data_IF_817942987534
#
_entry.id   IF_817942987534
#
_cell.length_a   1.000
_cell.length_b   1.000
_cell.length_c   1.000
_cell.angle_alpha   90.00
_cell.angle_beta   90.00
_cell.angle_gamma   90.00
#
_symmetry.space_group_name_H-M   'P 1'
#
loop_
_entity.id
_entity.type
_entity.pdbx_description
1 polymer ?
#
# COMPACT_ATOMS: atom_id res chain seq x y z
N UNK A 1 13.62 23.74 -6.29
CA UNK A 1 13.65 21.93 -6.23
C UNK A 1 12.58 21.57 -7.02
N UNK A 2 12.60 20.10 -7.77
CA UNK A 2 11.69 19.87 -8.44
C UNK A 2 11.96 18.31 -8.18
N UNK A 3 10.66 17.20 -7.90
CA UNK A 3 9.61 17.91 -7.51
C UNK A 3 9.47 18.70 -6.88
N UNK A 4 8.26 19.03 -6.23
CA UNK A 4 8.37 20.18 -5.01
C UNK A 4 6.91 19.64 -4.16
N UNK A 5 6.23 18.62 -4.76
CA UNK A 5 5.25 17.83 -3.87
C UNK A 5 5.32 16.51 -4.01
N UNK A 6 5.08 16.10 -2.63
CA UNK A 6 4.48 14.62 -2.74
C UNK A 6 3.34 14.14 -1.85
N UNK A 7 2.88 12.99 -2.15
CA UNK A 7 1.46 12.35 -1.30
C UNK A 7 1.70 10.95 -1.56
N UNK A 8 1.68 10.13 0.04
CA UNK A 8 2.01 9.21 0.27
C UNK A 8 -0.05 8.34 0.11
N UNK A 9 -0.35 7.31 -0.17
CA UNK A 9 -1.61 6.78 -0.19
C UNK A 9 -1.67 5.74 -0.05
N UNK A 10 -2.67 5.28 0.73
CA UNK A 10 -3.09 4.06 0.77
C UNK A 10 -4.35 3.27 0.89
N UNK A 11 -4.14 2.17 0.40
CA UNK A 11 -5.91 1.01 0.03
C UNK A 11 -5.81 -0.28 0.51
N UNK A 12 -6.72 -0.59 0.10
CA UNK A 12 -6.40 -2.30 1.13
C UNK A 12 -7.29 -3.34 -0.75
N UNK A 13 -6.36 -4.38 -0.51
CA UNK A 13 -6.16 -5.29 -2.01
C UNK A 13 -6.83 -6.67 -1.74
N UNK A 14 -7.74 -7.18 -2.11
CA UNK A 14 -7.78 -8.98 -2.51
C UNK A 14 -6.70 -9.18 -3.22
N UNK A 15 -5.84 -10.45 -3.00
CA UNK A 15 -4.69 -10.84 -3.43
C UNK A 15 -4.49 -12.26 -2.78
N UNK A 16 -5.70 -13.08 -3.46
CA UNK A 16 -5.29 -14.60 -2.53
C UNK A 16 -4.06 -15.71 -3.10
N UNK A 17 -4.55 -15.69 -4.29
CA UNK A 17 -3.75 -15.88 -4.95
C UNK A 17 -2.24 -15.57 -4.47
N UNK A 18 -1.49 -14.69 -4.80
CA UNK A 18 -0.27 -14.56 -4.68
C UNK A 18 -0.42 -15.12 -2.81
N UNK A 19 -0.83 -14.43 -2.06
CA UNK A 19 -0.75 -14.82 -0.71
C UNK A 19 -0.23 -16.32 -0.16
N UNK A 20 -1.67 -17.28 -1.26
CA UNK A 20 -1.04 -18.52 -1.02
C UNK A 20 0.43 -18.83 -1.55
N UNK A 21 0.51 -18.87 -2.79
CA UNK A 21 1.46 -19.07 -3.62
C UNK A 21 2.87 -18.83 -2.47
N UNK A 22 3.24 -17.29 -2.20
CA UNK A 22 3.99 -16.66 -1.58
C UNK A 22 4.14 -16.78 -0.07
N UNK A 23 3.34 -16.73 0.54
CA UNK A 23 2.98 -16.59 2.14
C UNK A 23 2.85 -18.05 2.67
N UNK A 24 1.43 -18.71 2.51
CA UNK A 24 1.13 -19.64 2.78
C UNK A 24 1.78 -20.75 2.28
N UNK A 25 2.32 -20.90 1.27
CA UNK A 25 3.54 -21.88 0.99
C UNK A 25 4.17 -22.85 1.88
N UNK A 26 4.42 -21.79 2.63
CA UNK A 26 5.54 -21.82 3.81
C UNK A 26 5.12 -22.87 4.68
N UNK A 27 3.91 -22.63 4.94
CA UNK A 27 3.04 -23.55 6.16
C UNK A 27 3.36 -25.37 5.80
N UNK A 28 3.93 -25.77 4.45
CA UNK A 28 3.65 -27.35 3.93
C UNK A 28 4.75 -27.19 3.03
N UNK A 29 6.19 -27.39 2.80
CA UNK A 29 6.95 -27.37 1.96
C UNK A 29 7.28 -28.81 1.76
N UNK A 30 6.88 -29.78 0.79
CA UNK A 30 7.10 -30.81 0.40
C UNK A 30 6.99 -32.09 1.73
N UNK A 31 5.64 -31.20 2.88
CA UNK A 31 5.65 -32.43 3.93
C UNK A 31 6.62 -31.43 5.35
N UNK A 32 7.02 -30.52 4.68
CA UNK A 32 7.31 -30.24 6.08
C UNK A 32 6.87 -28.55 6.69
N UNK A 33 7.43 -28.28 7.31
CA UNK A 33 7.00 -26.92 8.59
C UNK A 33 7.67 -25.89 8.50
N UNK A 34 7.65 -25.16 7.72
CA UNK A 34 8.81 -23.78 7.54
C UNK A 34 7.99 -22.65 7.71
N UNK A 35 6.35 -22.92 8.03
CA UNK A 35 6.07 -21.58 9.05
C UNK A 35 6.85 -20.51 9.74
N UNK A 36 7.92 -20.95 10.82
CA UNK A 36 9.11 -19.60 10.37
C UNK A 36 9.61 -18.76 9.47
N UNK A 37 9.53 -19.21 8.56
CA UNK A 37 9.74 -18.15 7.28
C UNK A 37 8.68 -17.86 7.02
N UNK A 38 6.98 -18.29 7.03
CA UNK A 38 6.23 -17.46 6.63
C UNK A 38 6.10 -16.00 7.96
N UNK A 39 6.63 -16.47 9.05
CA UNK A 39 6.62 -15.16 9.55
C UNK A 39 7.60 -13.84 9.02
N UNK A 40 8.24 -14.26 8.69
CA UNK A 40 9.94 -13.43 8.33
C UNK A 40 9.19 -12.51 6.84
N UNK A 41 8.72 -14.01 6.01
CA UNK A 41 7.56 -13.22 4.79
C UNK A 41 6.56 -12.14 4.94
N UNK A 42 5.93 -12.42 5.55
CA UNK A 42 4.94 -11.54 6.33
C UNK A 42 5.41 -9.53 6.86
N UNK A 43 6.65 -10.18 7.41
CA UNK A 43 7.08 -8.79 7.45
C UNK A 43 8.40 -7.93 6.35
N UNK A 44 8.47 -8.67 5.17
CA UNK A 44 9.00 -7.76 4.54
C UNK A 44 7.75 -7.37 3.28
N UNK A 45 8.08 -6.04 3.46
CA UNK A 45 6.72 -5.64 1.98
C UNK A 45 7.67 -6.53 0.70
N UNK A 46 6.20 -6.18 -0.42
CA UNK A 46 6.65 -6.95 -1.46
C UNK A 46 6.22 -5.05 -2.36
N UNK A 47 7.55 -5.24 -3.53
CA UNK A 47 7.11 -4.40 -4.72
C UNK A 47 7.33 -4.75 -5.66
N UNK A 48 5.75 -4.56 -6.11
CA UNK A 48 4.98 -5.09 -7.43
C UNK A 48 3.99 -4.36 -8.14
N UNK A 49 3.42 -4.55 -9.03
CA UNK A 49 2.42 -4.14 -9.62
C UNK A 49 0.84 -4.70 -9.47
N UNK A 50 0.07 -3.74 -8.82
CA UNK A 50 -1.17 -4.53 -8.59
C UNK A 50 -1.88 -3.85 -9.49
N UNK A 51 -2.93 -4.84 -9.85
CA UNK A 51 -4.10 -4.59 -11.37
C UNK A 51 -4.86 -3.61 -10.04
N UNK A 52 -6.34 -2.58 -10.61
CA UNK A 52 -6.62 -2.01 -10.26
C UNK A 52 -8.25 -2.26 -9.98
N UNK A 53 -8.48 -3.83 -10.49
CA UNK A 53 -9.59 -4.71 -10.00
C UNK A 53 -9.51 -5.07 -8.63
N UNK A 54 -8.24 -5.31 -8.17
CA UNK A 54 -7.73 -5.99 -6.54
C UNK A 54 -8.06 -4.79 -5.64
N UNK A 55 -8.10 -3.94 -5.87
CA UNK A 55 -8.60 -2.65 -4.85
C UNK A 55 -9.84 -2.87 -4.44
N UNK A 56 -10.15 -2.86 -3.25
CA UNK A 56 -10.91 -3.08 -2.60
C UNK A 56 -11.69 -1.31 -1.79
N UNK A 57 -10.67 -0.72 -1.65
CA UNK A 57 -11.09 0.52 -0.15
C UNK A 57 -10.90 1.35 -1.44
N UNK A 58 -11.67 2.88 -1.35
CA UNK A 58 -11.18 4.26 -2.01
C UNK A 58 -9.99 4.39 -1.38
N UNK A 59 -9.04 5.02 -2.07
CA UNK A 59 -7.85 5.31 -1.32
C UNK A 59 -7.84 6.38 -0.32
N UNK A 60 -6.55 6.34 0.46
CA UNK A 60 -6.48 7.50 1.35
C UNK A 60 -5.07 8.37 2.00
N UNK A 61 -5.41 9.49 1.40
CA UNK A 61 -3.92 9.87 1.67
C UNK A 61 -3.50 9.98 3.06
N UNK A 62 -2.29 9.48 3.47
CA UNK A 62 -1.77 9.78 4.68
C UNK A 62 -0.78 10.66 5.02
N UNK A 63 0.31 11.26 3.98
CA UNK A 63 1.01 12.26 4.33
C UNK A 63 1.31 12.86 3.39
N UNK A 64 0.87 14.44 3.34
CA UNK A 64 1.10 15.11 2.46
C UNK A 64 2.71 16.23 2.92
N UNK A 65 3.32 16.21 1.53
CA UNK A 65 4.76 16.28 1.50
C UNK A 65 5.30 17.72 1.21
N UNK A 66 4.98 18.88 1.57
CA UNK A 66 5.84 20.19 0.86
C UNK A 66 7.38 19.79 0.95
N UNK A 67 8.05 19.65 -0.14
CA UNK A 67 9.43 18.98 -0.44
C UNK A 67 10.43 20.41 -0.48
N UNK A 68 10.00 21.58 -0.76
CA UNK A 68 10.74 22.52 -0.51
C UNK A 68 10.72 22.56 0.93
N UNK A 69 9.98 22.83 1.73
CA UNK A 69 10.15 23.12 3.17
C UNK A 69 10.25 21.64 4.25
N UNK A 70 10.29 20.39 3.81
CA UNK A 70 10.10 19.47 4.52
C UNK A 70 11.56 19.17 5.21
N UNK A 71 11.26 18.71 6.51
CA UNK A 71 12.88 18.24 7.00
C UNK A 71 13.22 16.72 7.93
N UNK A 72 14.22 16.54 7.47
CA UNK A 72 14.36 14.74 7.85
C UNK A 72 13.83 14.35 9.03
N UNK A 73 13.44 15.29 10.09
CA UNK A 73 12.39 14.90 10.86
C UNK A 73 10.77 14.22 10.58
N UNK A 74 10.06 15.31 9.56
CA UNK A 74 9.55 14.84 9.03
C UNK A 74 8.80 14.03 8.34
N UNK A 75 10.14 13.22 7.88
CA UNK A 75 9.63 11.62 7.34
C UNK A 75 9.80 10.49 8.03
N UNK A 76 9.61 10.72 9.76
CA UNK A 76 9.46 10.02 10.81
C UNK A 76 7.60 10.48 11.06
N UNK A 77 7.14 9.62 10.82
CA UNK A 77 4.92 9.70 10.89
C UNK A 77 4.68 8.62 11.99
N UNK A 78 3.53 9.31 11.98
CA UNK A 78 2.62 8.12 12.87
C UNK A 78 1.34 8.89 12.37
N UNK A 79 0.37 8.06 11.72
CA UNK A 79 -0.68 8.53 11.05
C UNK A 79 -1.63 7.78 11.13
N UNK A 80 -2.73 8.23 11.72
CA UNK A 80 -4.10 7.38 11.40
C UNK A 80 -5.02 7.45 10.06
N UNK A 81 -5.22 6.35 9.79
CA UNK A 81 -6.24 6.47 8.32
C UNK A 81 -7.44 4.99 8.79
N UNK A 82 -8.27 5.94 7.85
CA UNK A 82 -9.76 5.48 7.68
C UNK A 82 -9.99 4.52 6.42
N UNK A 83 -9.99 3.70 5.66
CA UNK A 83 -10.40 3.31 4.58
C UNK A 83 -11.71 2.77 4.14
N UNK A 84 -12.54 3.24 3.37
CA UNK A 84 -13.59 2.87 3.16
C UNK A 84 -13.54 1.72 2.22
N UNK A 85 -14.57 0.67 2.14
CA UNK A 85 -14.80 -0.88 1.52
C UNK A 85 -15.63 -0.40 0.18
N UNK A 86 -15.09 -0.17 -1.06
CA UNK A 86 -16.31 -0.12 -2.23
C UNK A 86 -17.21 -1.21 -2.35
N UNK A 87 -16.96 -2.53 -2.16
CA UNK A 87 -17.39 -3.77 -2.69
C UNK A 87 -17.09 -5.03 -1.28
N UNK A 88 -18.18 -5.79 -1.30
CA UNK A 88 -17.99 -7.04 -0.74
C UNK A 88 -17.07 -7.72 -1.01
N UNK A 89 -15.95 -8.28 -0.04
CA UNK A 89 -14.78 -8.76 -0.62
C UNK A 89 -13.98 -9.03 0.60
N UNK A 90 -12.55 -10.04 -0.02
CA UNK A 90 -11.88 -10.12 1.47
C UNK A 90 -10.35 -9.51 1.19
N UNK A 91 -9.98 -8.57 2.02
CA UNK A 91 -8.59 -7.92 2.47
C UNK A 91 -7.70 -9.17 2.96
N UNK A 92 -6.66 -9.06 2.00
CA UNK A 92 -4.65 -10.27 2.18
C UNK A 92 -3.92 -9.17 2.62
N UNK A 93 -4.17 -7.91 1.99
CA UNK A 93 -3.00 -6.95 2.02
C UNK A 93 -3.34 -5.32 2.07
N UNK A 94 -2.29 -4.27 2.44
CA UNK A 94 -2.79 -3.14 2.17
C UNK A 94 -1.67 -2.60 1.19
N UNK A 95 -1.95 -1.44 0.29
CA UNK A 95 -1.39 -1.19 -0.66
C UNK A 95 -1.40 0.20 -0.70
N UNK A 96 0.14 0.52 -0.85
CA UNK A 96 0.75 1.95 -0.94
C UNK A 96 1.55 2.37 -2.18
N UNK A 97 1.20 3.63 -2.33
CA UNK A 97 1.62 3.94 -3.05
C UNK A 97 2.13 5.63 -2.90
N UNK A 98 2.69 6.57 -4.02
CA UNK A 98 2.66 8.22 -3.82
C UNK A 98 2.37 8.58 -4.86
N UNK A 99 2.28 9.51 -4.79
CA UNK A 99 1.52 11.08 -6.02
C UNK A 99 2.79 12.00 -6.30
N UNK A 100 2.98 12.50 -7.07
CA UNK A 100 4.64 13.57 -7.35
C UNK A 100 3.61 14.50 -8.18
N UNK A 101 4.22 16.20 -7.64
CA UNK A 101 3.75 17.49 -8.06
C UNK A 101 4.83 17.97 -8.09
N UNK A 102 4.64 18.83 -9.74
CA UNK A 102 5.95 19.65 -9.98
C UNK A 102 4.55 20.84 -9.65
N UNK A 103 4.96 21.51 -9.26
CA UNK A 103 3.81 22.52 -8.66
C UNK A 103 3.89 23.80 -9.30
N UNK A 104 5.30 24.06 -8.83
CA UNK A 104 5.76 25.86 -8.88
C UNK A 104 5.93 26.16 -10.67
N UNK A 105 6.13 24.83 -11.18
CA UNK A 105 6.35 24.64 -12.74
C UNK A 105 5.27 25.87 -13.38
N UNK A 106 5.72 26.68 -14.61
CA UNK A 106 4.99 27.51 -15.31
C UNK A 106 3.18 26.52 -15.53
N UNK A 107 3.89 25.56 -16.14
CA UNK A 107 2.36 24.53 -16.16
C UNK A 107 2.58 23.18 -15.24
N UNK A 108 1.88 23.28 -14.09
CA UNK A 108 1.45 22.19 -13.00
C UNK A 108 1.67 20.42 -13.63
N UNK A 109 2.08 19.85 -13.01
CA UNK A 109 2.68 18.24 -13.88
C UNK A 109 1.91 17.43 -12.75
N UNK A 110 1.34 16.48 -12.32
CA UNK A 110 1.47 15.99 -11.65
C UNK A 110 1.48 14.42 -12.10
N UNK A 111 2.16 13.07 -11.34
CA UNK A 111 1.40 11.57 -11.96
C UNK A 111 1.49 10.86 -10.35
N UNK A 112 0.78 9.92 -10.51
CA UNK A 112 1.01 9.07 -9.66
C UNK A 112 1.37 7.60 -10.23
N UNK A 113 2.16 7.00 -9.29
CA UNK A 113 2.25 5.40 -9.18
C UNK A 113 1.47 4.56 -8.69
N UNK A 114 0.06 4.78 -8.46
CA UNK A 114 -0.86 3.97 -8.05
C UNK A 114 -1.25 3.20 -8.94
N UNK A 115 -2.19 2.01 -8.63
CA UNK A 115 -2.71 1.16 -9.39
C UNK A 115 -3.73 1.91 -10.61
N UNK A 116 -4.56 2.86 -10.70
CA UNK A 116 -5.27 3.07 -11.44
C UNK A 116 -4.42 3.99 -12.54
N UNK A 117 -3.31 4.30 -12.72
CA UNK A 117 -1.90 4.95 -13.18
C UNK A 117 -1.44 4.13 -14.57
N UNK A 118 -0.80 4.49 -15.10
CA UNK A 118 0.06 3.93 -16.05
C UNK A 118 1.44 3.20 -15.46
N UNK A 119 1.61 2.16 -15.48
CA UNK A 119 2.89 1.42 -14.87
C UNK A 119 4.13 2.67 -15.21
N UNK A 120 5.02 2.32 -13.82
CA UNK A 120 6.20 3.39 -13.82
C UNK A 120 7.07 1.77 -12.77
N UNK A 121 8.31 2.05 -13.04
CA UNK A 121 9.43 1.75 -12.40
C UNK A 121 9.28 1.77 -10.65
N UNK A 122 8.56 2.30 -9.78
CA UNK A 122 8.59 2.58 -9.02
C UNK A 122 7.46 1.48 -8.41
N UNK A 123 6.48 0.77 -9.09
CA UNK A 123 5.56 -0.07 -8.92
C UNK A 123 4.55 0.74 -7.75
N UNK A 124 4.27 -0.32 -6.59
CA UNK A 124 3.25 0.01 -5.19
C UNK A 124 4.55 -0.80 -4.48
N UNK A 125 3.50 -0.79 -3.20
CA UNK A 125 4.25 -1.17 -2.40
C UNK A 125 3.21 -1.86 -1.60
N UNK A 126 3.21 -3.55 -1.61
CA UNK A 126 2.12 -4.63 -0.83
C UNK A 126 2.72 -4.90 0.75
N UNK A 127 1.53 -4.88 1.59
CA UNK A 127 2.05 -5.03 2.95
C UNK A 127 1.02 -6.31 3.30
N UNK A 128 1.21 -7.67 2.92
CA UNK A 128 0.56 -8.38 3.40
C UNK A 128 0.22 -8.88 5.00
N UNK A 129 -1.41 -8.80 5.54
CA UNK A 129 -1.74 -9.69 6.90
C UNK A 129 -2.02 -10.44 7.00
N UNK A 130 -1.53 -10.72 8.72
CA UNK A 130 -1.20 -11.97 8.80
C UNK A 130 -2.78 -12.88 8.51
N UNK A 131 -3.94 -12.36 8.73
CA UNK A 131 -5.02 -13.05 8.58
C UNK A 131 -5.63 -12.33 7.30
N UNK A 132 -6.90 -12.85 7.17
CA UNK A 132 -7.47 -11.97 6.06
C UNK A 132 -9.05 -11.37 6.69
N UNK A 133 -9.41 -10.14 6.04
CA UNK A 133 -10.03 -9.62 6.72
C UNK A 133 -11.46 -9.61 5.61
N UNK A 134 -12.78 -9.39 6.36
CA UNK A 134 -13.86 -10.05 5.27
C UNK A 134 -14.58 -8.30 5.52
N UNK A 135 -15.02 -8.11 4.54
CA UNK A 135 -15.85 -6.50 4.11
C UNK A 135 -16.58 -6.59 3.47
N UNK A 136 -17.72 -5.78 3.86
CA UNK A 136 -18.84 -5.43 3.01
C UNK A 136 -18.53 -4.20 2.61
N UNK A 137 -19.62 -3.28 1.30
CA UNK A 137 -19.33 -2.17 0.69
C UNK A 137 -20.08 -1.27 1.81
N UNK A 138 -18.79 -0.42 2.23
CA UNK A 138 -19.41 1.04 3.43
C UNK A 138 -19.09 0.52 4.30
N UNK A 139 -18.15 -0.32 4.76
CA UNK A 139 -17.38 -1.05 6.15
C UNK A 139 -16.30 -0.16 5.84
N UNK A 140 -15.73 -0.08 7.47
CA UNK A 140 -14.30 1.09 7.32
C UNK A 140 -13.41 0.53 8.21
N UNK A 141 -12.07 0.08 7.55
CA UNK A 141 -11.24 0.10 7.77
C UNK A 141 -10.18 0.79 8.97
N UNK A 142 -9.83 0.85 9.61
CA UNK A 142 -9.38 1.62 10.80
C UNK A 142 -7.98 1.44 11.00
N UNK A 143 -6.43 1.95 11.21
CA UNK A 143 -5.86 2.12 11.81
C UNK A 143 -4.61 3.06 12.11
N UNK A 144 -3.66 2.36 12.37
CA UNK A 144 -2.64 3.67 12.60
C UNK A 144 -0.95 3.15 11.69
N UNK A 145 -0.36 4.07 10.78
CA UNK A 145 1.17 3.67 10.32
C UNK A 145 1.58 4.04 10.73
N UNK A 146 2.75 3.93 11.30
CA UNK A 146 3.98 4.38 11.42
C UNK A 146 5.17 3.98 10.48
N UNK A 147 6.14 5.29 10.48
CA UNK A 147 7.52 5.25 9.73
C UNK A 147 8.58 5.97 10.27
N UNK A 148 9.53 4.96 10.59
CA UNK A 148 10.43 5.49 11.55
C UNK A 148 11.63 5.21 11.27
#
# INVERSE_FOLDING_TARGET
>A
MMPDHATLYLSAIEDQEYKEEKIDFWDNVYGFDYSCIKEIALREPLVDTVELRSVVCDPAPLVDLDLMTVKKEDLQFKVPFKLHATRNDYVHAFLGWFDIGFEACHKPVRFSTGPHSRYTHWKQTVFYTPGTLTVAQGDVIQGTLSCM
#
